data_IF_676865700170
#
_entry.id   IF_676865700170
#
_cell.length_a   1.000
_cell.length_b   1.000
_cell.length_c   1.000
_cell.angle_alpha   90.00
_cell.angle_beta   90.00
_cell.angle_gamma   90.00
#
_symmetry.space_group_name_H-M   'P 1'
#
loop_
_entity.id
_entity.type
_entity.pdbx_description
1 polymer ?
#
# COMPACT_ATOMS: atom_id res chain seq x y z
N UNK A 1 -2.19 -0.96 10.75
CA UNK A 1 -2.57 -1.31 9.78
C UNK A 1 -1.78 0.23 9.04
N UNK A 2 -1.18 -0.26 7.86
CA UNK A 2 -0.30 0.85 7.11
C UNK A 2 -1.32 1.29 5.73
N UNK A 3 -1.41 3.06 5.60
CA UNK A 3 -2.06 3.48 4.60
C UNK A 3 -0.88 3.51 3.37
N UNK A 4 -0.77 3.38 2.42
CA UNK A 4 0.57 3.84 1.30
C UNK A 4 -0.28 4.67 0.57
N UNK A 5 0.69 5.84 -0.07
CA UNK A 5 0.16 6.76 -0.92
C UNK A 5 -0.60 6.43 -1.96
N UNK A 6 0.14 5.50 -2.84
CA UNK A 6 -0.53 4.67 -3.68
C UNK A 6 -2.07 4.39 -3.98
N UNK A 7 -2.27 3.67 -2.76
CA UNK A 7 -3.64 3.76 -2.24
C UNK A 7 -4.52 4.86 -2.44
N UNK A 8 -4.20 6.40 -2.01
CA UNK A 8 -4.98 7.37 -2.22
C UNK A 8 -4.95 7.60 -3.70
N UNK A 9 -4.01 7.92 -4.17
CA UNK A 9 -3.75 7.90 -5.98
C UNK A 9 -4.75 7.30 -6.52
N UNK A 10 -4.24 6.21 -6.56
CA UNK A 10 -5.34 4.53 -7.40
C UNK A 10 -6.77 4.98 -6.78
N UNK A 11 -6.89 5.29 -5.33
CA UNK A 11 -8.58 5.10 -4.81
C UNK A 11 -8.49 6.61 -5.60
N UNK A 12 -8.02 7.99 -5.57
CA UNK A 12 -8.52 8.95 -6.46
C UNK A 12 -9.05 9.04 -7.92
N UNK A 13 -7.80 9.03 -8.63
CA UNK A 13 -7.77 8.04 -9.96
C UNK A 13 -8.90 7.18 -10.35
N UNK A 14 -9.80 6.30 -9.61
CA UNK A 14 -10.70 5.29 -9.92
C UNK A 14 -11.76 6.03 -9.55
N UNK A 15 -11.90 6.80 -8.58
CA UNK A 15 -12.99 8.00 -8.46
C UNK A 15 -13.71 8.67 -9.56
N UNK A 16 -12.15 9.54 -9.84
CA UNK A 16 -12.49 10.33 -11.32
C UNK A 16 -12.94 9.79 -12.44
N UNK A 17 -12.70 8.33 -12.69
CA UNK A 17 -13.23 7.85 -13.78
C UNK A 17 -14.89 7.30 -13.68
N UNK A 18 -15.56 7.59 -12.53
CA UNK A 18 -16.49 7.27 -12.31
C UNK A 18 -17.44 7.88 -13.13
N UNK A 19 -18.41 7.09 -13.95
CA UNK A 19 -19.09 8.05 -15.12
C UNK A 19 -20.02 8.69 -14.68
N UNK A 20 -21.14 8.49 -13.84
CA UNK A 20 -22.24 9.40 -13.03
C UNK A 20 -21.55 10.24 -12.18
N UNK A 21 -21.87 11.80 -12.44
CA UNK A 21 -21.03 12.98 -11.91
C UNK A 21 -21.40 13.10 -10.37
N UNK A 22 -22.84 12.52 -9.89
CA UNK A 22 -23.31 12.27 -8.64
C UNK A 22 -22.55 11.45 -7.90
N UNK A 23 -22.22 10.43 -8.14
CA UNK A 23 -21.64 9.22 -7.58
C UNK A 23 -20.03 9.45 -7.61
N UNK A 24 -19.46 10.06 -8.62
CA UNK A 24 -18.31 10.62 -8.30
C UNK A 24 -18.28 11.44 -7.53
N UNK A 25 -19.09 12.58 -7.13
CA UNK A 25 -18.88 13.71 -6.32
C UNK A 25 -18.99 13.02 -5.01
N UNK A 26 -20.15 12.25 -4.46
CA UNK A 26 -20.38 11.39 -3.46
C UNK A 26 -19.02 10.41 -2.82
N UNK A 27 -18.76 9.84 -3.61
CA UNK A 27 -17.42 8.95 -3.19
C UNK A 27 -15.93 10.07 -3.33
N UNK A 28 -16.17 10.99 -3.67
CA UNK A 28 -14.96 11.76 -3.75
C UNK A 28 -15.10 12.75 -2.21
N UNK A 29 -16.48 13.11 -1.79
CA UNK A 29 -16.19 13.37 -0.11
C UNK A 29 -16.01 12.57 0.61
N UNK A 30 -16.38 10.77 0.92
CA UNK A 30 -15.94 10.11 1.67
C UNK A 30 -14.33 10.28 1.59
N UNK A 31 -13.97 10.05 0.30
CA UNK A 31 -12.48 9.62 -0.01
C UNK A 31 -11.91 11.05 1.38
N UNK A 32 -12.21 12.59 1.02
CA UNK A 32 -11.56 13.64 1.73
C UNK A 32 -11.75 13.68 2.94
N UNK A 33 -13.08 12.86 3.46
CA UNK A 33 -12.97 12.26 5.35
C UNK A 33 -12.27 11.47 5.35
N UNK A 34 -11.81 10.48 4.55
CA UNK A 34 -10.83 9.29 4.79
C UNK A 34 -9.31 10.31 4.78
N UNK A 35 -9.01 11.17 4.20
CA UNK A 35 -7.88 11.99 4.22
C UNK A 35 -7.78 12.61 5.34
N UNK A 36 -8.72 13.66 5.86
CA UNK A 36 -9.09 14.45 6.60
C UNK A 36 -8.97 13.35 8.07
N UNK A 37 -8.84 12.53 7.76
CA UNK A 37 -9.06 11.58 9.18
C UNK A 37 -7.45 11.13 9.21
N UNK A 38 -7.23 10.68 8.71
CA UNK A 38 -5.78 9.65 8.11
C UNK A 38 -4.61 11.22 8.77
N UNK A 39 -4.52 12.13 8.39
CA UNK A 39 -4.00 13.26 8.43
C UNK A 39 -3.80 13.94 10.26
N UNK A 40 -4.96 13.91 10.65
CA UNK A 40 -5.21 13.85 11.84
C UNK A 40 -5.06 12.97 12.95
N UNK A 41 -4.72 11.91 12.19
CA UNK A 41 -4.25 10.66 13.65
C UNK A 41 -5.47 10.07 13.84
N UNK A 42 -6.85 10.01 13.27
CA UNK A 42 -8.26 9.75 13.78
C UNK A 42 -8.38 8.86 12.74
N UNK A 43 -7.87 8.01 12.15
CA UNK A 43 -7.64 6.67 10.96
C UNK A 43 -7.31 5.76 11.62
N UNK A 44 -7.82 4.36 11.84
CA UNK A 44 -7.11 3.06 12.52
C UNK A 44 -5.99 2.21 11.33
N UNK A 45 -5.24 3.46 11.19
CA UNK A 45 -4.47 3.33 10.31
C UNK A 45 -3.52 4.04 10.48
N UNK A 46 -1.99 4.10 9.87
CA UNK A 46 -0.90 4.93 9.97
C UNK A 46 -0.53 5.13 8.67
N UNK A 47 -0.09 6.09 7.62
CA UNK A 47 -0.37 6.88 6.70
C UNK A 47 1.69 6.19 6.46
N UNK A 48 2.09 5.61 5.60
CA UNK A 48 3.33 5.22 5.25
C UNK A 48 3.31 5.53 4.04
N UNK A 49 5.05 5.51 3.46
CA UNK A 49 5.56 5.11 1.86
C UNK A 49 5.06 6.35 0.97
N UNK A 50 5.73 7.55 2.08
CA UNK A 50 5.47 9.20 1.54
C UNK A 50 5.81 9.10 -0.02
N UNK A 51 7.23 9.28 -0.17
CA UNK A 51 7.77 9.02 -1.69
C UNK A 51 8.69 7.63 -1.99
N UNK A 52 8.76 7.74 -2.93
CA UNK A 52 9.56 6.91 -3.50
C UNK A 52 11.49 7.09 -3.64
N UNK A 53 12.17 6.22 -2.70
CA UNK A 53 13.64 6.86 -2.81
C UNK A 53 13.88 6.31 -4.01
N UNK A 54 15.79 6.99 -4.35
CA UNK A 54 15.93 7.03 -5.93
C UNK A 54 16.11 5.32 -5.91
N UNK A 55 16.74 4.80 -5.12
CA UNK A 55 17.20 3.52 -5.41
C UNK A 55 15.48 2.20 -5.52
N UNK A 56 14.25 2.73 -4.95
CA UNK A 56 13.47 2.09 -5.57
C UNK A 56 13.29 2.30 -6.62
N UNK A 57 13.15 3.92 -7.23
CA UNK A 57 13.25 3.97 -8.72
C UNK A 57 13.70 2.81 -9.63
N UNK A 58 14.76 2.89 -9.22
CA UNK A 58 15.80 2.42 -10.00
C UNK A 58 15.02 0.73 -9.81
N UNK A 59 14.29 -0.07 -9.03
CA UNK A 59 13.97 -1.34 -8.90
C UNK A 59 13.27 -1.29 -9.42
N UNK A 60 11.66 -0.60 -9.69
CA UNK A 60 10.85 -0.48 -10.64
C UNK A 60 10.87 -0.43 -11.67
N UNK A 61 11.89 0.21 -12.58
CA UNK A 61 12.78 0.32 -13.66
C UNK A 61 13.17 -0.81 -14.47
N UNK A 62 13.65 -1.95 -13.27
CA UNK A 62 14.13 -2.82 -13.88
C UNK A 62 12.95 -4.07 -14.12
N UNK A 63 11.82 -3.92 -13.00
CA UNK A 63 10.72 -4.59 -13.47
C UNK A 63 9.32 -4.31 -13.95
N UNK A 64 9.47 -2.89 -14.66
CA UNK A 64 8.46 -2.02 -15.02
C UNK A 64 7.88 -2.88 -16.56
N UNK A 65 8.60 -3.30 -17.36
CA UNK A 65 8.54 -3.46 -18.18
C UNK A 65 7.84 -5.21 -18.07
N UNK A 66 7.87 -5.62 -17.78
CA UNK A 66 7.54 -7.56 -17.38
C UNK A 66 6.23 -7.23 -16.54
N UNK A 67 6.07 -6.17 -15.52
CA UNK A 67 5.15 -6.07 -15.01
C UNK A 67 3.81 -4.95 -16.01
N UNK A 68 4.00 -4.11 -16.61
CA UNK A 68 3.21 -3.91 -17.77
C UNK A 68 2.55 -4.67 -18.59
N UNK A 69 3.46 -5.73 -19.28
CA UNK A 69 2.99 -6.91 -20.27
C UNK A 69 2.22 -7.63 -18.84
N UNK A 70 2.19 -7.46 -18.39
CA UNK A 70 1.12 -8.47 -17.13
C UNK A 70 0.28 -7.94 -16.32
N UNK A 71 -0.25 -6.32 -17.42
CA UNK A 71 -1.06 -5.44 -16.59
C UNK A 71 -0.96 -5.26 -14.93
N UNK A 72 -0.03 -5.04 -14.55
CA UNK A 72 0.36 -4.55 -13.39
C UNK A 72 0.83 -3.03 -12.99
N UNK A 73 -0.05 -1.97 -12.65
CA UNK A 73 0.56 -0.57 -12.94
C UNK A 73 2.02 -0.42 -12.14
N UNK A 74 2.14 0.77 -12.39
CA UNK A 74 3.38 1.16 -10.82
C UNK A 74 2.67 2.09 -10.15
N UNK A 75 1.19 2.35 -9.65
CA UNK A 75 0.71 2.10 -8.72
C UNK A 75 0.85 0.55 -7.70
N UNK A 76 0.39 -0.48 -8.48
CA UNK A 76 1.11 -1.83 -7.68
C UNK A 76 2.02 -1.84 -7.15
N UNK A 77 2.74 -1.53 -7.63
CA UNK A 77 4.43 -1.77 -8.04
C UNK A 77 4.75 -1.14 -6.73
N UNK A 78 4.44 0.18 -6.62
CA UNK A 78 4.69 1.31 -5.60
C UNK A 78 4.16 0.65 -3.66
N UNK A 79 2.65 -0.17 -4.05
CA UNK A 79 2.43 -1.04 -3.25
C UNK A 79 3.03 -2.09 -2.54
N UNK A 80 3.76 -2.53 -3.52
CA UNK A 80 4.66 -3.52 -3.24
C UNK A 80 6.02 -3.64 -2.73
N UNK A 81 6.17 -2.40 -3.22
CA UNK A 81 7.95 -1.65 -2.82
C UNK A 81 7.51 -1.21 -0.99
N UNK A 82 6.74 -0.68 -0.82
CA UNK A 82 6.10 -0.08 0.51
C UNK A 82 5.62 -1.34 1.37
N UNK A 83 5.51 -2.58 1.43
CA UNK A 83 5.39 -4.13 1.80
C UNK A 83 6.77 -4.51 2.05
N UNK A 84 7.64 -4.55 1.18
CA UNK A 84 8.99 -5.37 1.03
C UNK A 84 9.93 -3.84 2.10
N UNK A 85 9.75 -2.65 2.08
CA UNK A 85 10.24 -1.64 2.98
C UNK A 85 9.97 -1.79 4.64
N UNK A 86 8.61 -2.22 4.31
CA UNK A 86 8.32 -1.93 6.05
C UNK A 86 8.19 -3.38 6.75
N UNK A 87 7.95 -4.46 5.83
CA UNK A 87 8.78 -5.64 6.20
C UNK A 87 10.17 -6.06 6.99
N UNK A 88 10.94 -5.06 6.53
CA UNK A 88 12.56 -4.92 6.50
C UNK A 88 12.67 -4.66 7.37
N UNK A 89 11.90 -3.23 7.84
CA UNK A 89 11.88 -2.16 8.85
C UNK A 89 11.28 -2.35 10.26
N UNK A 90 10.11 -3.35 10.38
CA UNK A 90 9.19 -3.44 11.77
C UNK A 90 9.73 -5.05 12.31
N UNK A 91 9.96 -4.96 13.70
CA UNK A 91 10.47 -6.30 14.65
C UNK A 91 8.99 -6.64 14.36
N UNK A 92 8.46 -7.86 13.19
CA UNK A 92 6.88 -8.21 13.35
C UNK A 92 6.80 -9.47 13.94
N UNK A 93 6.07 -9.63 14.87
CA UNK A 93 5.84 -10.77 15.58
C UNK A 93 4.29 -11.12 14.95
N UNK A 94 3.68 -12.36 14.51
CA UNK A 94 2.54 -12.55 13.33
C UNK A 94 2.35 -12.90 12.12
N UNK A 95 1.89 -11.78 11.24
CA UNK A 95 2.03 -11.95 9.57
C UNK A 95 1.88 -10.69 9.26
N UNK A 96 2.67 -10.39 8.10
CA UNK A 96 2.56 -8.99 6.89
C UNK A 96 1.53 -9.89 6.24
N UNK A 97 1.08 -8.77 5.73
CA UNK A 97 0.69 -8.88 4.09
C UNK A 97 -0.01 -7.37 3.20
N UNK A 98 -0.19 -7.88 1.84
CA UNK A 98 -0.98 -6.73 1.38
C UNK A 98 -2.40 -7.15 1.48
N UNK A 99 -3.38 -6.18 1.70
CA UNK A 99 -4.64 -6.69 2.16
C UNK A 99 -5.05 -5.82 0.40
N UNK A 100 -6.03 -6.57 -0.91
CA UNK A 100 -6.35 -6.33 -1.71
C UNK A 100 -7.06 -7.16 -2.15
N UNK A 101 -8.29 -6.49 -3.12
CA UNK A 101 -9.33 -7.62 -4.13
C UNK A 101 -8.45 -7.65 -5.38
N UNK A 102 -7.29 -7.17 -5.31
CA UNK A 102 -6.54 -8.00 -6.55
C UNK A 102 -5.93 -9.05 -6.37
N UNK A 103 -5.77 -10.29 -7.36
CA UNK A 103 -4.93 -11.64 -6.89
C UNK A 103 -3.66 -11.30 -6.88
N UNK A 104 -2.97 -10.59 -8.08
CA UNK A 104 -1.83 -10.73 -7.48
C UNK A 104 -1.16 -9.72 -6.76
N UNK A 105 -1.53 -8.96 -6.02
CA UNK A 105 -1.28 -8.16 -4.71
C UNK A 105 -1.74 -9.36 -3.29
N UNK A 106 -2.69 -10.05 -3.50
CA UNK A 106 -2.74 -11.23 -2.40
C UNK A 106 -2.09 -12.50 -2.42
N UNK A 107 -0.78 -12.29 -3.66
CA UNK A 107 0.45 -13.33 -3.44
C UNK A 107 1.54 -12.66 -1.76
N UNK A 108 1.16 -11.56 -1.66
CA UNK A 108 1.98 -10.82 -1.09
C UNK A 108 1.87 -10.69 0.73
N UNK A 109 2.01 -12.43 1.18
CA UNK A 109 1.61 -12.67 2.13
C UNK A 109 3.36 -12.89 3.17
N UNK A 110 3.39 -13.15 4.38
CA UNK A 110 4.40 -14.00 4.86
C UNK A 110 3.91 -14.25 6.72
N UNK A 111 4.48 -15.24 7.03
CA UNK A 111 4.66 -15.42 8.80
C UNK A 111 6.18 -14.45 8.99
N UNK A 112 6.08 -14.36 10.26
CA UNK A 112 6.71 -13.71 10.24
C UNK A 112 7.72 -14.62 12.03
N UNK A 113 8.87 -14.60 11.65
CA UNK A 113 8.94 -15.65 12.76
C UNK A 113 8.67 -15.08 14.15
N UNK A 114 8.31 -15.89 14.99
CA UNK A 114 7.99 -15.60 16.14
C UNK A 114 9.41 -15.31 17.37
N UNK A 115 9.80 -13.66 17.76
CA UNK A 115 10.59 -13.60 18.43
C UNK A 115 11.34 -14.67 19.47
N UNK A 116 12.14 -15.48 19.60
CA UNK A 116 12.07 -16.08 20.45
C UNK A 116 13.65 -15.98 21.49
N UNK A 117 12.62 -15.53 22.65
CA UNK A 117 12.82 -15.09 24.11
C UNK A 117 13.99 -15.61 24.70
N UNK A 118 15.19 -15.47 24.54
CA UNK A 118 16.29 -16.05 25.07
C UNK A 118 16.02 -16.27 26.81
N UNK A 119 15.27 -17.56 27.32
CA UNK A 119 15.54 -17.69 28.69
C UNK A 119 17.11 -17.32 29.13
N UNK A 120 17.79 -16.20 29.68
CA UNK A 120 19.10 -16.23 30.35
C UNK A 120 18.32 -17.61 31.52
N UNK A 121 19.97 -18.43 31.56
CA UNK A 121 19.83 -19.32 32.77
C UNK A 121 21.08 -19.28 33.42
#
# INVERSE_FOLDING_TARGET
>A
MILPLATIIETGNHIAHIADGNMRRARALVMAELIQRTVNDQAPWTYYGKEFEREELLEISKEVVDHAVREIGIGDLSIIQVYKTYKETVPAIGSIRIWSLDSHLQAYFEEMPAIRRRRDR
#
